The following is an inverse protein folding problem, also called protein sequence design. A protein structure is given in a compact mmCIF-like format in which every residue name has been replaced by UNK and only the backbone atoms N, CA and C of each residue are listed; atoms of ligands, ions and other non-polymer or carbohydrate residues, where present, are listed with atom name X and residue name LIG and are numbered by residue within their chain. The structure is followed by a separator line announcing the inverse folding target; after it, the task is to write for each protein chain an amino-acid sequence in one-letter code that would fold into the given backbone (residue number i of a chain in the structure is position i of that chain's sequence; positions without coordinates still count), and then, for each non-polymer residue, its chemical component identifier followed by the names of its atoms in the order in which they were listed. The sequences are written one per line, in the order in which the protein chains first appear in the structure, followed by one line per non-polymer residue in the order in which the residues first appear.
data_IF_243346843189
#
_entry.id   IF_243346843189
#
_cell.length_a   1.000
_cell.length_b   1.000
_cell.length_c   1.000
_cell.angle_alpha   90.00
_cell.angle_beta   90.00
_cell.angle_gamma   90.00
#
_symmetry.space_group_name_H-M   'P 1'
#
loop_
_entity.id
_entity.type
_entity.pdbx_description
1 polymer ?
#
# COMPACT_ATOMS: atom_id res chain seq x y z
N UNK A 1 -4.59 -16.71 -8.27
CA UNK A 1 -5.31 -16.36 -9.23
C UNK A 1 -6.00 -15.16 -9.08
N UNK A 2 -5.44 -13.93 -9.22
CA UNK A 2 -5.86 -12.79 -9.18
C UNK A 2 -7.47 -12.08 -9.65
N UNK A 3 -8.37 -12.17 -9.06
CA UNK A 3 -9.49 -10.64 -9.10
C UNK A 3 -9.42 -9.78 -10.57
N UNK A 4 -9.36 -10.20 -11.28
CA UNK A 4 -10.32 -9.95 -12.87
C UNK A 4 -11.50 -9.71 -12.96
N UNK A 5 -12.48 -8.92 -11.59
CA UNK A 5 -13.88 -9.08 -11.73
C UNK A 5 -14.88 -8.96 -12.61
N UNK A 6 -16.02 -9.37 -12.72
CA UNK A 6 -16.73 -9.07 -14.01
C UNK A 6 -17.02 -7.91 -14.27
N UNK A 7 -16.19 -7.30 -14.59
CA UNK A 7 -16.64 -5.83 -15.13
C UNK A 7 -15.04 -5.36 -15.73
N UNK A 8 -14.77 -5.35 -16.55
CA UNK A 8 -13.16 -4.58 -17.26
C UNK A 8 -13.53 -3.15 -17.17
N UNK A 9 -12.74 -2.38 -16.56
CA UNK A 9 -12.70 -1.05 -16.38
C UNK A 9 -11.41 -0.72 -17.64
N UNK A 10 -11.22 0.11 -18.79
CA UNK A 10 -10.64 0.41 -18.97
C UNK A 10 -9.25 1.50 -18.63
N UNK A 11 -10.25 2.19 -17.77
CA UNK A 11 -9.62 3.23 -17.47
C UNK A 11 -8.56 2.91 -15.88
N UNK A 12 -9.24 2.00 -15.39
CA UNK A 12 -8.17 1.64 -14.36
C UNK A 12 -6.77 0.38 -14.89
N UNK A 13 -7.63 0.09 -15.41
CA UNK A 13 -6.30 -0.70 -16.91
C UNK A 13 -5.28 -0.27 -16.94
N UNK A 14 -5.62 1.36 -17.64
CA UNK A 14 -4.85 2.24 -18.67
C UNK A 14 -4.03 2.89 -17.45
N UNK A 15 -4.31 3.43 -15.84
CA UNK A 15 -3.65 3.75 -15.21
C UNK A 15 -2.55 2.30 -14.27
N UNK A 16 -3.18 1.46 -14.23
CA UNK A 16 -2.10 0.42 -13.90
C UNK A 16 -1.07 0.19 -15.09
N UNK A 17 -1.28 0.22 -16.07
CA UNK A 17 -0.68 -0.46 -17.38
C UNK A 17 0.91 0.88 -17.43
N UNK A 18 0.41 2.34 -17.46
CA UNK A 18 1.25 3.73 -17.10
C UNK A 18 2.44 3.59 -16.03
N UNK A 19 1.90 2.70 -15.02
CA UNK A 19 2.42 2.81 -13.76
C UNK A 19 3.24 1.58 -13.80
N UNK A 20 3.37 0.54 -14.73
CA UNK A 20 4.07 -0.84 -14.32
C UNK A 20 3.10 -1.66 -13.96
N UNK A 21 2.17 -1.72 -13.40
CA UNK A 21 1.33 -2.60 -12.75
C UNK A 21 0.57 -3.87 -13.32
N UNK A 22 0.47 -4.04 -14.45
CA UNK A 22 0.33 -5.63 -15.37
C UNK A 22 1.45 -5.29 -15.92
N UNK A 23 1.84 -6.67 -15.63
CA UNK A 23 2.84 -7.74 -16.49
C UNK A 23 2.33 -8.29 -17.91
N UNK A 24 3.20 -8.28 -18.48
CA UNK A 24 2.71 -8.29 -20.22
C UNK A 24 1.94 -9.54 -20.68
N UNK A 25 1.94 -10.38 -19.85
CA UNK A 25 0.93 -11.59 -19.28
C UNK A 25 -0.33 -11.31 -19.40
N UNK A 26 -0.53 -10.83 -18.83
CA UNK A 26 -1.96 -10.57 -18.33
C UNK A 26 -2.42 -9.69 -19.23
N UNK A 27 -1.82 -9.03 -20.23
CA UNK A 27 -2.97 -8.49 -21.19
C UNK A 27 -3.49 -9.59 -22.29
N UNK A 28 -2.98 -10.72 -22.36
CA UNK A 28 -3.48 -11.82 -22.89
C UNK A 28 -4.59 -12.01 -22.70
N UNK A 29 -4.93 -12.21 -20.84
CA UNK A 29 -6.02 -12.74 -20.27
C UNK A 29 -7.18 -11.55 -21.08
N UNK A 30 -6.43 -9.94 -20.23
CA UNK A 30 -7.41 -9.10 -20.39
C UNK A 30 -8.04 -8.45 -21.89
N UNK A 31 -7.20 -8.76 -22.95
CA UNK A 31 -7.66 -8.96 -24.18
C UNK A 31 -8.71 -9.70 -24.83
N UNK A 32 -8.54 -10.90 -24.25
CA UNK A 32 -9.89 -11.61 -24.52
C UNK A 32 -11.15 -11.38 -23.52
N UNK A 33 -11.09 -10.92 -21.89
CA UNK A 33 -11.90 -10.59 -21.33
C UNK A 33 -12.84 -9.26 -22.35
N UNK A 34 -11.68 -8.67 -22.94
CA UNK A 34 -12.41 -7.60 -23.51
C UNK A 34 -13.39 -8.22 -24.68
N UNK A 35 -12.77 -8.53 -25.65
CA UNK A 35 -13.40 -9.06 -26.71
C UNK A 35 -14.74 -9.94 -26.03
N UNK A 36 -14.68 -10.56 -25.26
CA UNK A 36 -16.17 -11.29 -24.70
C UNK A 36 -16.99 -10.15 -23.87
N UNK A 37 -16.63 -9.43 -23.60
CA UNK A 37 -17.36 -8.07 -23.11
C UNK A 37 -17.72 -6.89 -24.52
N UNK A 38 -17.30 -7.82 -25.62
CA UNK A 38 -17.61 -6.91 -26.90
C UNK A 38 -16.93 -6.08 -27.41
N UNK A 39 -15.98 -5.67 -26.89
CA UNK A 39 -14.91 -4.83 -27.27
C UNK A 39 -14.42 -5.23 -28.51
N UNK A 40 -13.96 -4.85 -29.47
CA UNK A 40 -13.02 -5.43 -31.06
C UNK A 40 -12.25 -4.28 -31.22
N UNK A 41 -11.62 -4.95 -32.34
CA UNK A 41 -10.21 -4.18 -32.91
C UNK A 41 -8.89 -4.84 -32.87
N UNK A 42 -8.44 -4.75 -33.76
CA UNK A 42 -7.43 -5.08 -34.09
C UNK A 42 -5.83 -5.59 -33.40
N UNK A 43 -5.96 -4.42 -32.50
CA UNK A 43 -4.87 -4.44 -31.30
C UNK A 43 -5.85 -5.70 -30.01
N UNK A 44 -6.67 -5.95 -30.19
CA UNK A 44 -7.31 -6.62 -28.80
C UNK A 44 -7.31 -8.20 -29.56
N UNK A 45 -7.39 -8.10 -30.69
CA UNK A 45 -7.49 -9.66 -31.64
C UNK A 45 -5.91 -9.79 -31.26
N UNK A 46 -4.53 -9.17 -31.80
CA UNK A 46 -3.58 -9.15 -31.55
C UNK A 46 -3.08 -9.70 -30.38
N UNK A 47 -3.30 -8.60 -29.57
CA UNK A 47 -3.03 -9.29 -28.06
C UNK A 47 -3.39 -10.65 -27.44
N UNK A 48 -4.59 -10.70 -27.94
CA UNK A 48 -5.56 -12.03 -27.32
C UNK A 48 -4.87 -13.43 -28.23
N UNK A 49 -4.16 -13.29 -29.21
CA UNK A 49 -3.47 -14.24 -30.29
C UNK A 49 -2.19 -14.61 -29.45
N UNK A 50 -1.37 -13.65 -28.58
CA UNK A 50 0.07 -13.52 -28.15
C UNK A 50 -0.25 -14.90 -27.17
N UNK A 51 0.71 -15.53 -27.11
CA UNK A 51 1.34 -16.59 -26.07
C UNK A 51 2.34 -15.98 -24.90
N UNK A 52 2.35 -15.93 -24.05
CA UNK A 52 3.48 -15.32 -22.97
C UNK A 52 4.14 -14.29 -23.19
N UNK A 53 3.47 -13.41 -24.15
CA UNK A 53 4.76 -12.14 -24.60
C UNK A 53 5.06 -11.49 -23.53
N UNK A 54 6.34 -11.09 -23.86
CA UNK A 54 7.37 -10.09 -22.78
C UNK A 54 7.18 -8.63 -23.25
N UNK A 55 7.77 -7.70 -22.37
CA UNK A 55 7.37 -6.33 -23.00
C UNK A 55 7.96 -5.79 -24.21
N UNK A 56 8.88 -6.58 -25.20
CA UNK A 56 9.36 -6.10 -26.18
C UNK A 56 7.88 -6.74 -27.39
N UNK A 57 7.16 -8.02 -26.99
CA UNK A 57 6.23 -8.08 -27.87
C UNK A 57 5.21 -8.01 -27.45
N UNK A 58 4.90 -6.88 -26.72
CA UNK A 58 3.86 -5.93 -26.72
C UNK A 58 3.86 -4.81 -27.73
N UNK A 59 5.07 -4.40 -27.99
CA UNK A 59 5.25 -3.05 -28.69
C UNK A 59 4.17 -1.93 -28.72
N UNK A 60 3.77 -1.32 -29.26
CA UNK A 60 2.53 -0.37 -29.24
C UNK A 60 1.30 -1.04 -28.68
N UNK A 61 0.94 -2.08 -28.84
CA UNK A 61 -0.11 -2.89 -29.08
C UNK A 61 -1.24 -2.27 -27.66
N UNK A 62 -0.20 -2.37 -26.53
CA UNK A 62 -1.37 -1.87 -25.20
C UNK A 62 -1.61 -0.39 -25.39
N UNK A 63 -0.86 0.53 -26.33
CA UNK A 63 -1.49 2.31 -27.01
C UNK A 63 -2.68 1.58 -27.82
N UNK A 64 -2.42 1.05 -28.75
CA UNK A 64 -3.30 0.99 -29.51
C UNK A 64 -5.35 -0.14 -28.86
N UNK A 65 -4.73 -0.88 -27.79
CA UNK A 65 -5.51 -1.07 -27.17
C UNK A 65 -6.23 -0.23 -26.47
N UNK A 66 -5.60 0.59 -25.59
CA UNK A 66 -6.43 1.55 -25.17
C UNK A 66 -7.23 2.79 -26.01
N UNK A 67 -7.06 3.10 -27.17
CA UNK A 67 -7.34 3.76 -27.82
C UNK A 67 -8.58 3.14 -29.14
N UNK A 68 -8.52 2.16 -29.14
CA UNK A 68 -9.96 1.33 -29.28
C UNK A 68 -10.87 0.99 -28.35
N UNK A 69 -10.75 1.57 -27.28
CA UNK A 69 -11.63 1.49 -26.26
C UNK A 69 -11.90 2.93 -26.19
N UNK A 70 -11.46 4.25 -26.88
CA UNK A 70 -11.73 5.42 -26.88
C UNK A 70 -10.84 5.75 -25.83
N UNK A 71 -9.99 5.53 -25.08
CA UNK A 71 -9.44 6.09 -24.36
C UNK A 71 -7.96 6.96 -24.95
N UNK A 72 -7.79 7.93 -24.24
CA UNK A 72 -6.47 9.02 -24.46
C UNK A 72 -4.85 8.86 -23.84
N UNK A 73 -3.82 8.43 -24.48
CA UNK A 73 -2.70 8.56 -23.73
C UNK A 73 -2.73 9.23 -22.13
N UNK A 74 -2.18 8.72 -21.32
CA UNK A 74 -2.27 9.51 -20.25
C UNK A 74 -0.44 9.36 -19.73
N UNK A 75 -0.17 10.25 -18.13
CA UNK A 75 1.00 10.23 -17.89
C UNK A 75 0.72 9.39 -16.82
N UNK A 76 1.89 9.42 -15.87
CA UNK A 76 1.92 8.52 -14.81
C UNK A 76 0.97 9.85 -13.52
N UNK A 77 1.18 10.51 -13.45
CA UNK A 77 0.67 11.53 -12.59
C UNK A 77 -0.95 11.64 -12.48
N UNK A 78 -1.10 11.48 -13.98
CA UNK A 78 -2.88 11.51 -14.46
C UNK A 78 -3.26 9.78 -14.29
N UNK A 79 -2.20 9.33 -14.44
CA UNK A 79 -2.61 7.43 -13.80
C UNK A 79 -3.04 7.22 -11.92
N UNK A 80 -2.12 8.43 -11.47
CA UNK A 80 -2.16 8.08 -9.87
C UNK A 80 -3.39 8.64 -9.52
N UNK A 81 -3.92 10.24 -10.31
CA UNK A 81 -4.74 10.47 -9.67
C UNK A 81 -6.51 10.03 -10.49
N UNK A 82 -6.23 9.72 -11.27
CA UNK A 82 -7.38 8.36 -11.74
C UNK A 82 -7.29 7.50 -10.48
N UNK A 83 -6.79 6.71 -10.08
CA UNK A 83 -6.50 5.65 -9.25
C UNK A 83 -7.37 5.84 -8.24
N UNK A 84 -6.63 7.07 -6.95
CA UNK A 84 -7.05 7.76 -6.11
C UNK A 84 -8.40 8.31 -6.26
N UNK A 85 -8.89 8.60 -7.56
CA UNK A 85 -10.16 9.22 -7.74
C UNK A 85 -11.37 8.23 -7.67
N UNK A 86 -11.09 7.04 -7.48
CA UNK A 86 -11.56 5.80 -7.59
C UNK A 86 -11.63 5.05 -6.42
N UNK A 87 -10.88 5.44 -5.43
CA UNK A 87 -10.33 5.05 -4.37
C UNK A 87 -9.49 3.58 -4.33
N UNK A 88 -8.52 3.62 -5.70
CA UNK A 88 -7.81 2.61 -5.57
C UNK A 88 -6.28 2.97 -4.90
N UNK A 89 -5.28 2.61 -5.05
CA UNK A 89 -5.82 0.69 -4.73
C UNK A 89 -6.50 0.84 -3.37
N UNK A 90 -7.63 -0.15 -2.59
CA UNK A 90 -8.34 -0.21 -1.45
C UNK A 90 -7.36 -0.34 -0.71
N UNK A 91 -7.57 0.40 0.55
CA UNK A 91 -6.40 0.34 1.71
C UNK A 91 -7.00 0.05 2.93
N UNK A 92 -6.95 -0.34 4.09
CA UNK A 92 -7.31 -0.55 5.74
C UNK A 92 -8.18 0.37 6.00
N UNK A 93 -9.09 0.59 6.73
CA UNK A 93 -10.09 1.66 7.51
C UNK A 93 -8.91 2.59 8.44
N UNK A 94 -8.30 1.57 8.58
CA UNK A 94 -6.65 2.45 9.47
C UNK A 94 -6.61 3.57 8.82
N UNK A 95 -5.82 3.27 7.48
CA UNK A 95 -4.93 4.38 6.74
C UNK A 95 -5.53 5.15 6.19
N UNK A 96 -7.16 4.70 5.81
CA UNK A 96 -8.08 5.58 4.98
C UNK A 96 -8.24 6.91 6.11
N UNK A 97 -8.36 6.70 7.85
CA UNK A 97 -8.55 7.52 8.46
C UNK A 97 -7.38 8.95 9.08
N UNK A 98 -5.96 7.68 8.78
CA UNK A 98 -4.88 8.59 8.90
C UNK A 98 -4.25 9.33 7.54
N UNK A 99 -5.01 8.84 6.60
CA UNK A 99 -4.75 9.99 5.01
C UNK A 99 -5.56 11.15 5.18
N UNK A 100 -6.75 10.76 5.68
CA UNK A 100 -7.78 11.74 5.94
C UNK A 100 -7.23 12.45 6.89
N UNK A 101 -6.71 12.33 8.09
CA UNK A 101 -6.54 13.25 9.40
C UNK A 101 -4.97 14.01 9.10
N UNK A 102 -4.12 13.57 7.69
CA UNK A 102 -2.68 14.24 7.41
C UNK A 102 -2.77 14.42 6.00
N UNK A 103 -3.75 15.49 5.48
CA UNK A 103 -3.48 15.73 4.06
C UNK A 103 -1.96 16.14 3.35
N UNK A 104 -1.05 16.90 4.51
CA UNK A 104 0.22 16.60 4.32
C UNK A 104 1.26 15.33 3.44
N UNK A 105 0.62 14.13 4.17
CA UNK A 105 0.63 12.63 3.47
C UNK A 105 0.42 12.41 1.99
N UNK A 106 -0.18 13.10 1.23
CA UNK A 106 -0.96 12.81 0.27
C UNK A 106 0.37 12.78 -0.99
N UNK A 107 1.08 13.64 -1.03
CA UNK A 107 1.92 13.59 -1.91
C UNK A 107 3.14 12.55 -1.99
N UNK A 108 3.72 11.81 -0.72
CA UNK A 108 3.94 10.71 0.07
C UNK A 108 3.25 9.68 -0.86
N UNK A 109 1.93 9.55 -0.35
CA UNK A 109 1.37 8.27 -0.64
C UNK A 109 0.58 7.80 -2.18
N UNK A 110 0.63 9.52 -3.04
CA UNK A 110 1.18 8.95 -4.38
C UNK A 110 1.86 8.22 -5.00
N UNK A 111 3.38 9.28 -4.81
CA UNK A 111 4.64 8.01 -4.77
C UNK A 111 4.26 6.45 -4.15
N UNK A 112 4.05 6.09 -3.40
CA UNK A 112 3.84 4.85 -2.58
C UNK A 112 3.05 4.45 -3.90
N UNK A 113 1.62 4.36 -4.09
CA UNK A 113 0.74 3.79 -4.82
C UNK A 113 1.68 3.52 -6.77
N UNK A 114 2.14 4.97 -6.71
CA UNK A 114 2.76 4.83 -7.95
C UNK A 114 4.08 4.02 -8.23
N UNK A 115 5.26 3.37 -7.12
CA UNK A 115 6.18 2.69 -6.65
C UNK A 115 5.24 1.22 -6.84
N UNK A 116 4.04 0.72 -6.60
CA UNK A 116 3.42 -0.10 -6.40
C UNK A 116 2.78 -0.95 -7.99
N UNK A 117 3.13 0.35 -8.75
CA UNK A 117 2.29 0.24 -10.29
C UNK A 117 0.85 0.60 -10.18
N UNK A 118 0.44 1.08 -8.92
CA UNK A 118 -1.31 1.39 -8.70
C UNK A 118 -2.07 -0.05 -7.88
N UNK A 119 -1.01 -0.85 -7.66
CA UNK A 119 -1.79 -2.00 -7.07
C UNK A 119 -1.49 -1.75 -5.47
N UNK A 120 -2.62 -3.03 -5.40
CA UNK A 120 -2.66 -2.80 -3.60
C UNK A 120 -1.07 -3.41 -2.95
N UNK A 121 -0.28 -2.21 -2.14
CA UNK A 121 0.53 -2.85 -1.84
C UNK A 121 0.97 -3.89 -0.09
N UNK A 122 -0.68 -3.60 0.37
CA UNK A 122 -1.25 -4.25 1.29
C UNK A 122 -0.69 -3.12 2.26
N UNK A 123 -1.97 -3.40 3.65
CA UNK A 123 -1.75 -2.45 4.81
C UNK A 123 -1.00 -2.66 5.92
N UNK A 124 0.06 -3.54 5.71
CA UNK A 124 1.44 -3.08 6.57
C UNK A 124 2.41 -2.20 5.72
N UNK A 125 2.50 -2.78 4.13
CA UNK A 125 3.45 -1.71 3.55
C UNK A 125 2.91 -0.39 3.49
N UNK A 126 1.73 -0.01 3.48
CA UNK A 126 0.84 1.09 3.62
C UNK A 126 1.17 2.09 4.50
N UNK A 127 0.97 1.25 6.04
CA UNK A 127 1.39 1.11 7.14
C UNK A 127 2.87 2.27 7.47
N UNK A 128 3.72 1.11 6.76
CA UNK A 128 5.14 1.18 6.88
C UNK A 128 5.70 2.97 6.26
N UNK A 129 4.87 3.14 4.91
CA UNK A 129 5.05 4.44 4.14
C UNK A 129 4.62 5.31 5.81
N UNK A 130 3.22 5.52 5.94
CA UNK A 130 3.07 6.37 6.77
C UNK A 130 3.93 6.61 7.78
N UNK A 131 4.87 5.14 8.49
CA UNK A 131 5.43 5.56 9.74
C UNK A 131 7.09 6.32 9.41
N UNK A 132 7.18 6.19 8.17
CA UNK A 132 7.93 7.34 7.34
C UNK A 132 8.01 8.50 7.40
N UNK A 133 6.72 8.61 7.31
CA UNK A 133 6.34 10.11 7.36
C UNK A 133 6.07 10.59 8.59
N UNK A 134 5.72 10.11 9.44
CA UNK A 134 5.73 10.24 11.02
C UNK A 134 7.07 10.58 11.25
N UNK A 135 8.28 9.71 11.28
CA UNK A 135 9.28 9.87 11.48
C UNK A 135 10.13 11.30 11.32
N UNK A 136 10.06 11.34 9.56
CA UNK A 136 10.88 12.03 8.76
C UNK A 136 10.01 13.45 8.24
N UNK A 137 9.09 13.53 8.00
CA UNK A 137 8.12 14.42 7.84
C UNK A 137 7.60 15.50 9.01
N UNK A 138 7.14 14.52 9.93
CA UNK A 138 6.69 15.43 11.23
C UNK A 138 7.59 15.44 12.46
N UNK A 139 8.74 14.23 12.87
CA UNK A 139 9.09 14.32 14.12
C UNK A 139 10.44 14.95 13.79
N UNK A 140 10.92 14.56 12.88
CA UNK A 140 12.21 15.04 12.59
C UNK A 140 12.62 16.62 12.18
N UNK A 141 11.04 17.11 11.64
CA UNK A 141 11.17 18.38 11.51
C UNK A 141 10.51 19.27 12.44
N UNK A 142 10.51 18.77 13.58
CA UNK A 142 10.15 19.53 14.70
C UNK A 142 8.72 19.71 14.65
N UNK A 143 7.18 19.13 14.17
CA UNK A 143 6.23 18.77 14.01
C UNK A 143 5.64 18.46 15.24
N UNK A 144 5.58 18.23 16.84
CA UNK A 144 5.68 17.54 17.65
C UNK A 144 4.09 17.34 18.00
N UNK A 145 3.23 18.43 17.65
CA UNK A 145 1.80 18.61 17.69
C UNK A 145 0.86 17.83 16.79
N UNK A 146 1.79 17.69 15.47
CA UNK A 146 1.58 16.38 14.78
C UNK A 146 1.44 15.20 14.71
N UNK A 147 2.94 15.28 15.54
CA UNK A 147 3.79 13.92 15.98
C UNK A 147 2.46 12.90 16.86
N UNK A 148 2.30 13.82 17.86
CA UNK A 148 1.07 13.89 19.49
C UNK A 148 -0.12 13.19 18.39
N UNK A 149 -0.69 14.29 17.62
CA UNK A 149 -1.60 14.36 16.69
C UNK A 149 -2.30 12.55 16.31
N UNK A 150 -1.07 12.19 15.87
CA UNK A 150 -1.17 10.68 15.04
C UNK A 150 -1.37 9.56 16.41
N UNK A 151 -0.44 9.54 17.53
CA UNK A 151 -0.70 8.64 18.56
C UNK A 151 -1.83 8.82 19.00
N UNK A 152 -2.57 10.15 19.18
CA UNK A 152 -3.91 10.24 19.46
C UNK A 152 -4.85 10.07 19.01
N UNK A 153 -4.84 9.65 17.47
CA UNK A 153 -5.81 8.89 16.87
C UNK A 153 -5.54 7.31 16.56
N UNK A 154 -4.49 6.69 16.84
CA UNK A 154 -3.84 5.51 16.86
C UNK A 154 -4.79 4.95 18.40
N UNK A 155 -4.39 5.64 19.36
CA UNK A 155 -5.19 5.93 20.74
C UNK A 155 -6.63 5.66 20.79
N UNK A 156 -7.30 6.40 20.09
CA UNK A 156 -8.51 6.31 20.05
C UNK A 156 -8.94 5.10 19.11
N UNK A 157 -8.35 4.42 18.13
CA UNK A 157 -8.56 3.27 17.46
C UNK A 157 -8.26 2.24 18.22
N UNK A 158 -7.59 2.14 18.92
CA UNK A 158 -7.18 1.00 19.93
C UNK A 158 -8.29 0.81 20.95
N UNK A 159 -8.82 2.04 21.99
CA UNK A 159 -9.99 1.60 22.48
C UNK A 159 -10.92 0.30 22.12
N UNK A 160 -11.54 0.52 21.10
CA UNK A 160 -12.79 -0.43 20.15
C UNK A 160 -11.85 -1.44 19.20
N UNK A 161 -10.87 -1.73 19.13
CA UNK A 161 -9.90 -2.63 17.97
C UNK A 161 -10.52 -4.20 18.23
N UNK A 162 -10.66 -4.60 16.83
CA UNK A 162 -10.94 -5.79 16.92
C UNK A 162 -9.27 -6.55 16.62
N UNK A 163 -9.11 -7.74 16.24
CA UNK A 163 -7.37 -8.33 16.26
C UNK A 163 -6.98 -7.55 15.20
N UNK A 164 -7.68 -7.34 13.93
CA UNK A 164 -6.84 -6.74 12.50
C UNK A 164 -6.41 -5.84 12.81
N UNK A 165 -7.20 -4.46 13.23
CA UNK A 165 -6.92 -3.13 13.93
C UNK A 165 -5.78 -2.84 14.94
N UNK A 166 -5.60 -4.17 15.66
CA UNK A 166 -4.55 -4.42 17.08
C UNK A 166 -3.39 -4.59 16.20
N UNK A 167 -3.32 -6.06 15.25
CA UNK A 167 -2.13 -6.12 14.57
C UNK A 167 -1.78 -5.12 13.92
N UNK A 168 -2.80 -4.64 13.02
CA UNK A 168 -2.10 -3.51 11.69
C UNK A 168 -1.30 -2.61 13.16
N UNK A 169 -1.99 -1.56 14.06
CA UNK A 169 -1.26 -0.68 14.78
C UNK A 169 0.07 -1.43 15.31
N UNK A 170 0.07 -2.41 16.15
CA UNK A 170 0.71 -2.84 16.82
C UNK A 170 1.94 -3.23 15.90
N UNK A 171 1.94 -4.55 15.39
CA UNK A 171 3.26 -5.06 14.32
C UNK A 171 3.52 -3.70 13.60
N UNK A 172 2.20 -3.39 12.84
CA UNK A 172 2.52 -2.56 11.58
C UNK A 172 2.77 -1.21 11.58
N UNK A 173 2.46 -0.75 12.72
CA UNK A 173 2.82 0.79 12.84
C UNK A 173 3.93 0.59 14.30
N UNK A 174 3.63 0.41 15.57
CA UNK A 174 5.05 0.60 16.17
C UNK A 174 6.05 -0.91 16.07
N UNK A 175 5.77 -1.47 15.98
CA UNK A 175 7.33 -2.45 15.25
C UNK A 175 7.86 -1.66 14.48
N UNK A 176 6.96 -1.47 13.56
CA UNK A 176 8.03 -0.48 12.46
C UNK A 176 8.93 0.54 12.33
N UNK A 177 7.99 1.83 13.49
CA UNK A 177 8.76 2.89 14.00
C UNK A 177 9.84 2.13 15.24
N UNK A 178 9.43 1.13 15.81
CA UNK A 178 10.86 0.33 16.95
C UNK A 178 11.96 0.10 16.25
N UNK A 179 11.72 0.06 15.10
CA UNK A 179 12.60 -0.91 13.81
C UNK A 179 13.63 0.55 13.08
N UNK A 180 12.85 1.29 12.25
CA UNK A 180 13.06 2.63 11.81
C UNK A 180 13.89 3.39 12.37
N UNK A 181 13.31 4.13 13.82
CA UNK A 181 13.57 4.77 14.78
C UNK A 181 14.76 4.43 15.56
N UNK A 182 15.63 2.93 15.82
CA UNK A 182 16.51 2.42 16.68
C UNK A 182 17.43 2.95 15.84
N UNK A 183 17.71 3.28 14.73
CA UNK A 183 18.21 3.56 13.45
C UNK A 183 19.27 5.47 14.12
N UNK A 184 18.05 6.07 14.59
CA UNK A 184 18.67 7.64 14.38
C UNK A 184 19.12 7.40 15.66
N UNK A 185 19.50 9.05 15.78
CA UNK A 185 20.17 9.60 16.91
C UNK A 185 19.45 9.44 17.91
N UNK A 186 18.33 9.85 18.00
CA UNK A 186 17.54 9.84 19.33
C UNK A 186 16.58 8.53 19.83
N UNK A 187 16.84 7.78 19.21
CA UNK A 187 16.09 6.25 19.24
C UNK A 187 14.40 6.63 19.19
N UNK A 188 14.61 4.91 19.74
CA UNK A 188 12.91 5.20 19.53
C UNK A 188 11.98 5.71 20.86
N UNK A 189 12.86 5.52 21.69
CA UNK A 189 12.37 6.20 23.18
C UNK A 189 11.64 7.43 23.24
N UNK A 190 12.00 8.27 22.14
CA UNK A 190 11.67 9.53 22.11
C UNK A 190 10.20 9.87 22.01
N UNK A 191 9.57 8.40 21.29
CA UNK A 191 7.81 8.63 20.56
C UNK A 191 7.36 8.03 21.76
N UNK A 192 7.48 7.51 23.51
CA UNK A 192 6.87 7.10 24.29
C UNK A 192 6.26 8.50 25.01
N UNK A 193 6.84 9.48 24.93
CA UNK A 193 6.13 10.70 25.46
C UNK A 193 4.69 10.78 24.50
N UNK A 194 4.25 10.35 23.27
CA UNK A 194 3.64 10.50 22.78
C UNK A 194 2.16 9.57 23.23
N UNK A 195 2.77 8.19 23.97
CA UNK A 195 2.10 7.00 24.07
C UNK A 195 0.46 7.68 25.10
N UNK A 196 -0.57 7.37 24.78
CA UNK A 196 -1.51 7.11 25.73
C UNK A 196 -2.10 5.51 25.98
N UNK A 197 -2.41 5.35 27.00
CA UNK A 197 -2.59 4.05 27.88
C UNK A 197 -2.56 2.91 26.78
N UNK A 198 -3.91 2.49 25.91
CA UNK A 198 -3.54 1.23 25.19
C UNK A 198 -2.07 1.74 24.37
N UNK A 199 -1.62 2.48 23.66
CA UNK A 199 -0.28 2.61 22.88
C UNK A 199 0.57 2.32 24.03
N UNK A 200 0.35 2.28 24.91
CA UNK A 200 2.04 2.00 26.19
C UNK A 200 1.69 0.58 26.59
N UNK A 201 0.45 -0.17 26.43
CA UNK A 201 0.09 -1.58 26.70
C UNK A 201 0.48 -2.11 24.58
N UNK A 202 0.86 -1.89 24.13
CA UNK A 202 1.06 -2.46 22.99
C UNK A 202 2.50 -1.94 22.32
N UNK A 203 2.90 -1.43 23.13
CA UNK A 203 4.66 -1.21 23.25
C UNK A 203 4.67 -2.16 24.05
N UNK A 204 4.41 -2.16 25.43
CA UNK A 204 5.34 -3.05 26.50
C UNK A 204 4.67 -4.77 26.14
N UNK A 205 3.32 -5.26 25.73
CA UNK A 205 3.38 -6.10 24.73
C UNK A 205 4.65 -6.64 23.54
N UNK A 206 4.79 -5.86 22.79
CA UNK A 206 5.84 -6.14 21.83
C UNK A 206 7.31 -5.91 22.53
N UNK A 207 7.61 -5.07 23.28
CA UNK A 207 9.15 -5.32 24.09
C UNK A 207 9.15 -6.39 24.90
N UNK A 208 7.99 -7.02 25.21
CA UNK A 208 8.38 -8.28 25.65
C UNK A 208 8.14 -9.64 24.81
N UNK A 209 7.50 -9.35 23.59
CA UNK A 209 7.85 -10.61 22.89
C UNK A 209 9.39 -10.59 22.34
N UNK A 210 9.72 -9.31 21.90
CA UNK A 210 11.37 -9.22 21.42
C UNK A 210 11.95 -9.24 22.33
N UNK A 211 12.09 -9.83 23.96
CA UNK A 211 13.10 -9.62 25.06
C UNK A 211 13.45 -10.68 25.25
N UNK A 212 15.11 -10.69 25.00
CA UNK A 212 15.99 -11.40 24.63
C UNK A 212 15.72 -12.22 23.30
N UNK A 213 15.64 -11.81 22.40
CA UNK A 213 15.19 -12.23 20.89
C UNK A 213 15.87 -11.26 19.85
N UNK A 214 16.38 -12.49 19.15
CA UNK A 214 17.36 -11.21 18.53
C UNK A 214 16.95 -11.59 16.48
N UNK A 215 16.00 -12.44 16.24
CA UNK A 215 14.91 -12.66 15.37
C UNK A 215 13.99 -13.21 15.26
N UNK A 216 12.99 -12.96 14.27
CA UNK A 216 11.46 -13.55 14.45
C UNK A 216 11.77 -14.70 14.88
N UNK A 217 12.73 -15.75 13.97
CA UNK A 217 13.12 -17.33 14.09
C UNK A 217 13.60 -17.86 15.87
N UNK A 218 13.70 -16.61 16.60
CA UNK A 218 13.74 -17.25 18.11
C UNK A 218 12.55 -16.72 18.53
N UNK A 219 11.51 -15.92 18.21
CA UNK A 219 9.85 -16.28 18.64
C UNK A 219 9.54 -17.20 18.35
N UNK A 220 9.28 -17.37 17.15
CA UNK A 220 8.36 -18.53 16.78
C UNK A 220 9.38 -19.95 17.74
N UNK A 221 10.23 -20.15 17.62
CA UNK A 221 10.91 -21.12 18.74
C UNK A 221 11.11 -21.52 20.24
N UNK A 222 10.50 -20.10 20.95
CA UNK A 222 9.63 -19.85 22.30
C UNK A 222 8.40 -20.00 22.14
N UNK A 223 7.90 -19.60 21.14
CA UNK A 223 6.04 -20.08 21.16
C UNK A 223 5.81 -21.53 21.24
N UNK A 224 6.36 -22.03 20.03
CA UNK A 224 6.34 -23.42 19.74
C UNK A 224 6.59 -24.97 21.11
N UNK A 225 7.92 -23.60 21.92
CA UNK A 225 7.95 -24.62 23.46
C UNK A 225 7.03 -24.70 24.16
N UNK A 226 6.41 -23.15 24.45
CA UNK A 226 5.37 -22.70 24.92
C UNK A 226 3.74 -23.42 24.80
N UNK A 227 3.58 -24.12 23.72
CA UNK A 227 2.29 -25.20 23.45
C UNK A 227 2.55 -26.47 23.97
#
# INVERSE_FOLDING_TARGET
MSGLGSNLDPELLQARWVLGGIEPEQFVAIAVSALEQGFDGTALQQLAGLSRPTLSDLDTLPERFFAAMGLKPINQDEAVARLLARGEPATSPVMSTLRQAFPDFGERWKKHVASWGGNSAGSYNDMGEFVHFVIEDLHQKGKLDETRRVFQILENLLVEADQETRDLIGLGFFETLQNLASHRPQGNKVYEQFFGPMSRKVWSELQKMWAGKSSLMDVIRVEQKNK
#
